data_IF_624692808054
#
_entry.id   IF_624692808054
#
_cell.length_a   1.000
_cell.length_b   1.000
_cell.length_c   1.000
_cell.angle_alpha   90.00
_cell.angle_beta   90.00
_cell.angle_gamma   90.00
#
_symmetry.space_group_name_H-M   'P 1'
#
loop_
_entity.id
_entity.type
_entity.pdbx_description
1 polymer ?
#
# COMPACT_ATOMS: atom_id res chain seq x y z
N UNK A 1 11.54 65.70 -89.20
CA UNK A 1 12.61 65.28 -88.21
C UNK A 1 14.15 64.72 -88.64
N UNK A 2 15.01 64.62 -88.29
CA UNK A 2 16.39 64.63 -88.76
C UNK A 2 16.58 63.11 -88.14
N UNK A 3 17.52 62.10 -88.75
CA UNK A 3 17.34 61.07 -88.36
C UNK A 3 18.09 61.41 -86.78
N UNK A 4 19.08 62.13 -86.51
CA UNK A 4 19.56 62.33 -85.36
C UNK A 4 19.00 62.71 -84.31
N UNK A 5 18.27 63.15 -84.22
CA UNK A 5 17.15 63.63 -83.48
C UNK A 5 16.32 62.48 -82.76
N UNK A 6 15.66 61.71 -83.98
CA UNK A 6 15.06 60.26 -83.51
C UNK A 6 15.95 59.37 -82.74
N UNK A 7 17.60 59.37 -83.37
CA UNK A 7 18.40 58.36 -82.27
C UNK A 7 18.64 59.05 -81.10
N UNK A 8 18.47 60.08 -80.61
CA UNK A 8 18.39 60.86 -79.59
C UNK A 8 17.29 60.38 -78.52
N UNK A 9 16.08 60.56 -79.12
CA UNK A 9 14.91 60.29 -78.06
C UNK A 9 14.70 58.92 -78.24
N UNK A 10 15.21 57.95 -79.15
CA UNK A 10 15.30 56.34 -78.84
C UNK A 10 16.25 56.55 -77.52
N UNK A 11 17.42 57.28 -77.44
CA UNK A 11 18.26 56.68 -76.26
C UNK A 11 17.71 57.49 -75.08
N UNK A 12 17.07 58.39 -74.83
CA UNK A 12 16.14 58.94 -73.76
C UNK A 12 15.23 57.99 -73.33
N UNK A 13 14.21 57.60 -74.24
CA UNK A 13 13.37 56.69 -74.19
C UNK A 13 13.88 55.27 -73.46
N UNK A 14 14.88 54.82 -74.12
CA UNK A 14 15.98 53.71 -73.31
C UNK A 14 16.57 53.86 -72.00
N UNK A 15 16.95 55.02 -71.47
CA UNK A 15 17.55 55.45 -70.37
C UNK A 15 16.36 55.25 -69.53
N UNK A 16 15.46 55.75 -69.93
CA UNK A 16 13.70 56.09 -68.60
C UNK A 16 13.55 54.66 -68.45
N UNK A 17 13.30 53.82 -69.62
CA UNK A 17 13.13 52.29 -69.11
C UNK A 17 13.95 51.58 -68.60
N UNK A 18 15.61 51.79 -68.89
CA UNK A 18 16.55 51.19 -67.86
C UNK A 18 16.16 51.18 -66.28
N UNK A 19 15.77 53.22 -65.86
CA UNK A 19 15.23 53.18 -64.74
C UNK A 19 14.27 52.97 -64.16
N UNK A 20 13.36 53.00 -64.63
CA UNK A 20 11.94 52.52 -64.40
C UNK A 20 12.12 50.70 -64.13
N UNK A 21 12.80 49.81 -65.40
CA UNK A 21 13.02 48.37 -64.83
C UNK A 21 14.08 48.87 -63.44
N UNK A 22 14.88 49.39 -63.62
CA UNK A 22 16.12 49.27 -62.22
C UNK A 22 15.02 49.26 -60.70
N UNK A 23 14.24 50.30 -61.07
CA UNK A 23 13.05 50.98 -59.87
C UNK A 23 12.18 49.49 -59.48
N UNK A 24 11.71 49.23 -60.52
CA UNK A 24 10.75 47.96 -60.47
C UNK A 24 11.03 46.54 -59.65
N UNK A 25 12.75 46.47 -60.32
CA UNK A 25 13.62 44.79 -59.46
C UNK A 25 13.83 45.61 -58.26
N UNK A 26 14.50 46.71 -57.71
CA UNK A 26 14.67 47.07 -56.30
C UNK A 26 13.52 46.84 -55.66
N UNK A 27 12.12 47.10 -56.04
CA UNK A 27 10.50 47.05 -55.71
C UNK A 27 10.59 45.84 -54.80
N UNK A 28 10.76 44.94 -56.32
CA UNK A 28 10.19 43.31 -56.10
C UNK A 28 11.51 43.11 -55.09
N UNK A 29 12.77 43.12 -55.31
CA UNK A 29 13.88 42.32 -54.25
C UNK A 29 13.08 43.02 -53.10
N UNK A 30 12.77 43.73 -52.11
CA UNK A 30 12.64 44.47 -51.07
C UNK A 30 11.54 43.67 -50.50
N UNK A 31 10.52 43.77 -51.62
CA UNK A 31 9.06 42.66 -51.56
C UNK A 31 9.67 41.74 -51.13
N UNK A 32 11.00 40.77 -51.60
CA UNK A 32 10.76 39.23 -51.69
C UNK A 32 11.45 39.33 -50.04
N UNK A 33 13.02 40.02 -50.39
CA UNK A 33 13.44 39.88 -48.70
C UNK A 33 12.48 40.54 -47.80
N UNK A 34 11.03 40.77 -47.42
CA UNK A 34 10.59 41.30 -46.46
C UNK A 34 9.73 39.92 -46.20
N UNK A 35 9.49 39.03 -47.82
CA UNK A 35 8.39 37.87 -47.70
C UNK A 35 9.22 36.62 -46.81
N UNK A 36 10.44 36.80 -47.25
CA UNK A 36 11.74 35.72 -46.61
C UNK A 36 11.45 35.96 -45.31
N UNK A 37 12.38 37.30 -44.54
CA UNK A 37 11.96 37.28 -43.62
C UNK A 37 10.89 37.21 -42.51
N UNK A 38 9.46 37.19 -43.13
CA UNK A 38 8.27 36.63 -42.55
C UNK A 38 8.11 35.47 -42.43
N UNK A 39 8.59 34.56 -43.52
CA UNK A 39 8.36 33.05 -43.52
C UNK A 39 9.47 32.62 -42.43
N UNK A 40 10.87 33.33 -42.44
CA UNK A 40 12.00 32.96 -41.22
C UNK A 40 11.42 33.14 -39.86
N UNK A 41 10.55 34.36 -39.83
CA UNK A 41 10.09 34.14 -38.39
C UNK A 41 8.88 33.16 -38.47
N UNK A 42 7.88 33.24 -39.32
CA UNK A 42 7.07 31.87 -38.60
C UNK A 42 7.89 30.37 -38.67
N UNK A 43 8.55 30.43 -39.42
CA UNK A 43 9.50 29.15 -39.31
C UNK A 43 10.11 28.84 -38.10
N UNK A 44 10.74 29.99 -37.31
CA UNK A 44 11.61 30.08 -36.31
C UNK A 44 9.80 29.87 -35.02
N UNK A 45 9.07 30.39 -34.97
CA UNK A 45 8.19 30.30 -34.32
C UNK A 45 7.23 28.70 -34.16
N UNK A 46 6.98 27.86 -35.41
CA UNK A 46 7.21 26.66 -35.40
C UNK A 46 8.01 25.58 -34.48
N UNK A 47 9.09 26.27 -34.44
CA UNK A 47 10.59 25.30 -34.74
C UNK A 47 10.01 25.26 -33.24
N UNK A 48 9.76 26.73 -32.18
CA UNK A 48 9.94 26.50 -31.01
C UNK A 48 8.80 25.95 -30.18
N UNK A 49 7.73 26.06 -31.24
CA UNK A 49 6.09 25.20 -30.88
C UNK A 49 6.37 23.66 -30.87
N UNK A 50 6.86 23.70 -31.91
CA UNK A 50 7.42 21.72 -31.83
C UNK A 50 8.19 21.30 -30.48
N UNK A 51 9.17 22.21 -30.37
CA UNK A 51 9.97 21.84 -29.24
C UNK A 51 9.39 21.85 -28.15
N UNK A 52 8.61 22.89 -27.34
CA UNK A 52 7.62 22.80 -26.34
C UNK A 52 6.71 21.36 -26.14
N UNK A 53 6.04 21.13 -27.18
CA UNK A 53 5.28 19.84 -27.44
C UNK A 53 6.45 18.61 -27.03
N UNK A 54 7.67 18.71 -27.77
CA UNK A 54 8.01 17.32 -27.46
C UNK A 54 8.74 17.24 -26.09
N UNK A 55 9.18 18.65 -25.51
CA UNK A 55 9.41 18.60 -24.22
C UNK A 55 8.23 18.11 -22.85
N UNK A 56 6.81 18.72 -23.04
CA UNK A 56 5.80 18.29 -22.63
C UNK A 56 5.77 17.07 -22.95
N UNK A 57 5.86 15.89 -24.22
CA UNK A 57 5.75 14.86 -23.99
C UNK A 57 6.73 13.91 -23.60
N UNK A 58 7.77 14.46 -23.78
CA UNK A 58 8.89 14.05 -22.79
C UNK A 58 8.95 14.12 -21.48
N UNK A 59 8.29 15.43 -21.05
CA UNK A 59 8.36 15.18 -19.07
C UNK A 59 6.95 14.36 -18.82
N UNK A 60 5.91 14.42 -19.47
CA UNK A 60 4.53 13.50 -19.36
C UNK A 60 5.08 11.82 -19.30
N UNK A 61 6.40 11.61 -20.50
CA UNK A 61 6.31 10.08 -20.60
C UNK A 61 7.11 9.67 -19.33
N UNK A 62 8.21 10.89 -18.84
CA UNK A 62 8.90 10.71 -17.36
C UNK A 62 7.88 10.01 -16.54
N UNK A 63 7.07 11.74 -16.00
CA UNK A 63 6.28 11.50 -15.23
C UNK A 63 5.43 10.00 -15.29
N UNK A 64 5.10 9.86 -16.10
CA UNK A 64 4.26 8.14 -16.54
C UNK A 64 5.10 7.24 -15.95
N UNK A 65 6.00 6.82 -16.00
CA UNK A 65 7.60 6.66 -15.87
C UNK A 65 7.74 5.87 -14.25
N UNK A 66 8.00 7.32 -13.58
CA UNK A 66 7.94 7.94 -12.12
C UNK A 66 6.96 7.14 -11.39
N UNK A 67 6.27 7.70 -11.58
CA UNK A 67 4.72 7.19 -11.20
C UNK A 67 4.34 5.24 -11.42
N UNK A 68 4.69 4.77 -12.82
CA UNK A 68 5.04 3.40 -12.49
C UNK A 68 5.71 3.11 -11.40
N UNK A 69 7.16 3.20 -11.38
CA UNK A 69 8.34 3.08 -10.93
C UNK A 69 8.20 3.03 -8.87
N UNK A 70 7.71 4.56 -8.64
CA UNK A 70 6.66 4.54 -7.53
C UNK A 70 5.80 3.02 -6.89
N UNK A 71 5.09 2.79 -8.10
CA UNK A 71 4.02 1.94 -7.48
C UNK A 71 4.50 0.73 -7.52
N UNK A 72 5.40 0.76 -8.41
CA UNK A 72 6.63 -0.67 -8.10
C UNK A 72 7.36 -0.29 -6.82
N UNK A 73 7.77 0.08 -6.51
CA UNK A 73 8.52 0.31 -5.23
C UNK A 73 7.59 0.15 -4.00
N UNK A 74 6.36 0.88 -4.30
CA UNK A 74 5.39 0.61 -2.91
C UNK A 74 4.53 -0.98 -2.92
N UNK A 75 4.66 -1.15 -4.00
CA UNK A 75 4.23 -2.88 -4.18
C UNK A 75 4.98 -3.34 -2.93
N UNK A 76 6.26 -3.94 -3.94
CA UNK A 76 7.49 -4.30 -3.76
C UNK A 76 7.65 -3.99 -1.61
N UNK A 77 7.70 -3.15 -1.59
CA UNK A 77 7.59 -2.74 0.12
C UNK A 77 6.47 -3.40 0.60
N UNK A 78 5.16 -3.19 0.33
CA UNK A 78 4.06 -3.94 1.06
C UNK A 78 4.77 -5.55 1.02
N UNK A 79 4.62 -6.00 -0.07
CA UNK A 79 4.90 -7.26 -0.14
C UNK A 79 5.92 -7.87 0.45
N UNK A 80 7.26 -7.37 0.94
CA UNK A 80 8.47 -7.37 1.33
C UNK A 80 7.75 -6.99 3.53
N UNK A 81 6.82 -6.93 3.21
CA UNK A 81 6.66 -6.50 4.63
C UNK A 81 5.38 -7.23 5.07
N UNK A 82 4.24 -7.74 3.89
CA UNK A 82 3.52 -9.04 4.31
C UNK A 82 4.35 -10.42 4.48
N UNK A 83 5.88 -10.83 3.86
CA UNK A 83 6.25 -11.49 3.76
C UNK A 83 7.57 -11.35 4.60
N UNK A 84 7.80 -11.11 5.34
CA UNK A 84 9.22 -10.62 6.06
C UNK A 84 9.46 -12.02 6.88
N UNK A 85 8.83 -12.81 7.41
CA UNK A 85 8.54 -13.87 8.44
C UNK A 85 8.85 -14.72 7.43
N UNK A 86 8.04 -14.81 6.21
CA UNK A 86 8.27 -15.85 5.52
C UNK A 86 10.00 -16.03 4.51
N UNK A 87 10.38 -15.07 4.12
CA UNK A 87 11.78 -14.43 3.36
C UNK A 87 12.73 -14.91 4.90
N UNK A 88 12.64 -14.75 6.02
CA UNK A 88 13.45 -15.35 6.80
C UNK A 88 13.64 -17.01 6.84
N UNK A 89 12.13 -17.54 6.98
CA UNK A 89 11.96 -18.95 7.58
C UNK A 89 12.45 -19.61 6.43
N UNK A 90 12.18 -19.73 5.24
CA UNK A 90 12.45 -20.17 3.95
C UNK A 90 14.11 -20.51 3.47
N UNK A 91 14.36 -19.27 3.71
CA UNK A 91 15.81 -19.72 3.26
C UNK A 91 16.35 -20.75 4.50
N UNK A 92 16.13 -20.27 5.78
CA UNK A 92 16.62 -21.47 6.67
C UNK A 92 15.85 -22.89 6.65
N UNK A 93 14.32 -23.22 6.20
CA UNK A 93 14.07 -24.49 6.00
C UNK A 93 14.73 -25.25 4.48
N UNK A 94 15.46 -24.38 3.92
CA UNK A 94 15.55 -24.76 2.86
C UNK A 94 17.11 -25.46 2.73
N UNK A 95 18.17 -24.84 3.49
CA UNK A 95 19.42 -25.15 3.82
C UNK A 95 19.14 -26.50 4.88
N UNK A 96 18.10 -26.46 5.65
CA UNK A 96 17.66 -27.54 7.05
C UNK A 96 17.42 -28.84 5.69
N UNK A 97 16.64 -28.81 4.89
CA UNK A 97 16.29 -29.81 4.06
C UNK A 97 17.30 -30.16 3.28
N UNK A 98 17.88 -29.56 2.63
CA UNK A 98 19.10 -29.81 1.60
C UNK A 98 20.27 -30.71 2.76
N UNK A 99 20.16 -30.44 4.17
CA UNK A 99 21.03 -31.63 4.47
C UNK A 99 19.94 -32.52 5.12
N UNK A 100 18.93 -32.23 5.83
CA UNK A 100 17.98 -33.48 6.83
C UNK A 100 17.86 -34.38 6.02
N UNK A 101 17.48 -34.05 4.04
CA UNK A 101 16.76 -34.99 3.32
C UNK A 101 17.96 -35.91 2.95
N UNK A 102 19.12 -36.18 2.10
CA UNK A 102 20.04 -36.93 1.97
C UNK A 102 20.51 -37.71 3.47
N UNK A 103 20.60 -37.41 4.37
CA UNK A 103 20.97 -38.02 5.63
C UNK A 103 19.55 -39.85 6.37
N UNK A 104 17.99 -38.52 5.96
CA UNK A 104 17.60 -39.50 6.12
C UNK A 104 17.07 -40.36 4.82
N UNK A 105 17.45 -40.14 4.04
CA UNK A 105 17.49 -41.09 2.57
C UNK A 105 18.84 -42.29 2.91
N UNK A 106 19.64 -41.87 2.93
CA UNK A 106 20.69 -42.88 3.38
C UNK A 106 20.07 -43.51 4.49
N UNK A 107 19.71 -43.36 5.88
CA UNK A 107 19.41 -43.68 6.81
C UNK A 107 17.93 -44.75 6.42
N UNK A 108 17.35 -44.50 5.58
CA UNK A 108 16.33 -45.16 5.55
C UNK A 108 16.70 -46.12 4.50
N UNK A 109 17.44 -46.07 3.82
CA UNK A 109 18.06 -46.78 2.85
C UNK A 109 18.84 -48.37 3.29
N UNK A 110 19.59 -47.70 4.75
CA UNK A 110 20.42 -49.14 5.67
C UNK A 110 19.65 -49.72 6.13
N UNK A 111 18.31 -48.92 6.73
CA UNK A 111 17.14 -49.69 7.43
C UNK A 111 16.70 -50.82 6.43
N UNK A 112 15.78 -50.66 5.51
CA UNK A 112 14.95 -51.18 4.13
C UNK A 112 15.78 -52.19 2.89
N UNK A 113 17.10 -52.14 3.32
CA UNK A 113 17.97 -52.31 2.36
C UNK A 113 17.16 -52.33 0.92
N UNK A 114 16.75 -51.00 0.40
CA UNK A 114 16.16 -51.18 -0.88
C UNK A 114 15.78 -49.69 -1.20
N UNK A 115 15.59 -49.58 -2.40
CA UNK A 115 15.42 -48.07 -2.80
C UNK A 115 14.04 -47.12 -2.29
N UNK A 116 13.07 -48.15 -1.76
CA UNK A 116 12.10 -47.38 -1.67
C UNK A 116 12.15 -47.24 -0.04
N UNK A 117 13.65 -47.60 0.69
CA UNK A 117 13.57 -47.12 1.69
C UNK A 117 14.18 -45.88 2.17
N UNK A 118 14.85 -45.24 1.17
CA UNK A 118 15.15 -43.89 0.98
C UNK A 118 13.91 -42.93 0.83
N UNK A 119 12.96 -43.81 -0.11
CA UNK A 119 11.54 -42.69 -0.17
C UNK A 119 10.91 -42.56 1.24
N UNK A 120 10.65 -43.62 1.64
CA UNK A 120 9.52 -43.25 2.61
C UNK A 120 9.83 -41.74 3.89
N UNK A 121 11.48 -41.65 4.09
CA UNK A 121 11.56 -40.56 5.19
C UNK A 121 11.61 -39.14 4.74
N UNK A 122 11.90 -38.92 2.86
CA UNK A 122 11.61 -38.05 2.08
C UNK A 122 10.27 -37.82 1.94
N UNK A 123 9.54 -38.36 1.99
CA UNK A 123 7.81 -38.05 2.07
C UNK A 123 7.51 -37.88 2.95
N UNK A 124 7.91 -38.29 4.08
CA UNK A 124 7.40 -38.17 5.56
C UNK A 124 7.32 -36.55 5.38
N UNK A 125 8.83 -36.45 5.82
CA UNK A 125 9.38 -34.81 5.88
C UNK A 125 8.80 -33.59 4.75
N UNK A 126 9.05 -34.10 3.78
CA UNK A 126 8.28 -33.34 2.27
C UNK A 126 6.69 -33.22 2.50
N UNK A 127 5.96 -34.14 3.27
CA UNK A 127 5.01 -34.50 3.61
C UNK A 127 4.44 -33.15 4.49
N UNK A 128 5.08 -33.18 5.65
CA UNK A 128 4.42 -32.25 7.07
C UNK A 128 4.83 -30.78 6.19
N UNK A 129 5.74 -30.41 5.42
CA UNK A 129 6.17 -29.37 4.58
C UNK A 129 4.90 -28.59 3.49
N UNK A 130 4.35 -29.63 2.98
CA UNK A 130 3.19 -29.32 1.79
C UNK A 130 1.90 -28.95 2.74
N UNK A 131 1.51 -29.97 3.43
CA UNK A 131 0.72 -29.63 4.08
C UNK A 131 0.26 -28.21 4.74
N UNK A 132 2.33 -27.83 6.21
CA UNK A 132 2.24 -26.72 6.28
C UNK A 132 2.30 -25.51 5.14
N UNK A 133 2.41 -25.62 4.29
CA UNK A 133 2.47 -24.86 2.87
C UNK A 133 0.73 -24.31 2.44
N UNK A 134 0.41 -25.56 2.55
CA UNK A 134 -1.13 -26.04 2.09
C UNK A 134 -2.31 -25.21 3.30
N UNK A 135 -1.62 -25.44 4.49
CA UNK A 135 -2.71 -24.40 5.80
C UNK A 135 -2.42 -22.97 5.16
N UNK A 136 -0.96 -22.45 4.91
CA UNK A 136 -0.84 -21.27 5.02
C UNK A 136 -1.39 -20.38 3.15
N UNK A 137 -1.66 -21.37 2.57
CA UNK A 137 -1.85 -20.70 1.04
C UNK A 137 -3.10 -21.14 1.66
N UNK A 138 -3.76 -22.10 2.25
CA UNK A 138 -5.54 -22.00 2.42
C UNK A 138 -6.09 -20.69 2.98
N UNK A 139 -5.36 -20.29 4.36
CA UNK A 139 -5.59 -19.00 5.27
C UNK A 139 -5.73 -17.65 4.06
N UNK A 140 -4.74 -17.75 3.51
CA UNK A 140 -4.58 -16.62 2.82
C UNK A 140 -5.46 -16.71 1.23
N UNK A 141 -6.09 -17.35 0.44
CA UNK A 141 -6.78 -17.38 -0.38
C UNK A 141 -8.01 -17.45 0.03
N UNK A 142 -8.36 -18.16 1.13
CA UNK A 142 -9.80 -19.06 1.62
C UNK A 142 -9.87 -18.76 3.36
N UNK A 143 -10.09 -17.41 3.66
CA UNK A 143 -9.99 -17.14 5.17
C UNK A 143 -11.39 -18.01 5.89
N UNK A 144 -12.27 -18.19 5.30
CA UNK A 144 -13.50 -18.60 5.72
C UNK A 144 -13.25 -20.52 5.92
N UNK A 145 -12.45 -20.84 5.14
CA UNK A 145 -12.27 -22.45 5.10
C UNK A 145 -11.85 -23.14 5.96
N UNK A 146 -12.31 -23.96 6.59
CA UNK A 146 -11.94 -24.72 8.03
C UNK A 146 -10.40 -25.62 7.64
N UNK A 147 -9.54 -25.02 8.13
CA UNK A 147 -7.95 -26.24 8.05
C UNK A 147 -7.84 -26.92 8.56
N UNK A 148 -8.75 -27.57 9.17
CA UNK A 148 -8.80 -28.67 10.27
C UNK A 148 -7.90 -30.29 9.54
N UNK A 149 -8.33 -30.34 8.67
CA UNK A 149 -7.97 -31.39 8.05
C UNK A 149 -6.34 -31.67 7.41
N UNK A 150 -6.03 -30.62 7.24
CA UNK A 150 -4.44 -29.54 6.47
C UNK A 150 -3.62 -29.84 7.99
N UNK A 151 -4.05 -29.58 9.11
CA UNK A 151 -3.66 -29.46 10.40
C UNK A 151 -3.47 -30.53 10.85
N UNK A 152 -4.29 -31.64 10.89
CA UNK A 152 -4.15 -33.14 10.99
C UNK A 152 -3.54 -33.79 10.21
N UNK A 153 -2.93 -33.55 9.28
CA UNK A 153 -1.99 -33.95 7.89
C UNK A 153 -0.86 -33.44 9.02
N UNK A 154 -0.40 -31.88 8.86
CA UNK A 154 0.58 -31.68 9.57
C UNK A 154 0.90 -32.40 11.17
N UNK A 155 -0.08 -32.79 11.87
CA UNK A 155 0.44 -33.60 13.48
C UNK A 155 0.95 -35.00 12.51
N UNK A 156 0.07 -35.09 12.24
CA UNK A 156 0.46 -36.93 11.54
C UNK A 156 1.66 -37.13 10.94
N UNK A 157 2.18 -36.53 10.00
CA UNK A 157 3.22 -36.52 9.69
C UNK A 157 4.43 -36.44 10.32
N UNK A 158 4.38 -34.55 11.45
CA UNK A 158 5.12 -34.51 12.40
C UNK A 158 5.51 -35.41 13.46
N UNK A 159 4.52 -36.24 13.89
CA UNK A 159 4.49 -37.27 14.58
C UNK A 159 5.47 -38.32 14.13
N UNK A 160 5.34 -38.48 12.97
CA UNK A 160 5.76 -39.96 12.23
C UNK A 160 7.62 -39.37 11.69
N UNK A 161 7.57 -37.89 11.59
CA UNK A 161 8.74 -37.56 11.35
C UNK A 161 9.85 -37.53 12.75
N UNK A 162 9.22 -37.20 13.46
CA UNK A 162 9.77 -37.30 15.07
C UNK A 162 9.96 -38.21 15.37
N UNK A 163 8.96 -39.92 15.45
CA UNK A 163 9.52 -40.66 15.54
C UNK A 163 10.69 -41.67 14.86
N UNK A 164 10.64 -41.28 13.68
CA UNK A 164 11.84 -41.59 13.18
C UNK A 164 12.97 -40.76 13.26
N UNK A 165 13.12 -39.93 13.29
CA UNK A 165 14.25 -38.86 14.17
C UNK A 165 15.22 -39.18 15.27
N UNK A 166 13.63 -39.69 16.40
CA UNK A 166 14.13 -40.31 17.62
C UNK A 166 14.63 -41.50 17.36
N UNK A 167 14.13 -42.47 16.92
CA UNK A 167 14.76 -44.09 16.43
C UNK A 167 15.93 -43.75 15.76
N UNK A 168 16.11 -42.65 14.80
CA UNK A 168 17.47 -42.67 14.48
C UNK A 168 18.89 -42.41 15.62
N UNK A 169 18.34 -41.29 16.52
CA UNK A 169 19.13 -40.84 17.10
C UNK A 169 19.28 -42.03 18.61
N UNK A 170 18.53 -42.38 18.95
CA UNK A 170 18.58 -43.91 19.53
C UNK A 170 19.88 -44.72 19.40
N UNK A 171 19.67 -44.91 18.27
CA UNK A 171 20.67 -46.19 18.46
C UNK A 171 22.42 -45.53 18.44
N UNK A 172 22.56 -44.00 19.26
CA UNK A 172 23.54 -43.57 19.26
C UNK A 172 23.57 -43.25 21.20
N UNK A 173 22.50 -42.81 21.43
CA UNK A 173 22.21 -42.49 23.02
C UNK A 173 20.36 -42.47 22.96
N UNK A 174 19.86 -42.29 23.96
CA UNK A 174 18.35 -41.80 24.14
C UNK A 174 18.43 -40.87 24.37
N UNK A 175 19.28 -39.77 24.79
CA UNK A 175 19.13 -38.59 24.94
C UNK A 175 19.41 -38.27 23.44
N UNK A 176 20.36 -38.30 22.57
CA UNK A 176 20.50 -37.92 20.92
C UNK A 176 19.31 -38.26 20.49
N UNK A 177 18.27 -39.25 20.61
CA UNK A 177 17.12 -39.62 19.84
C UNK A 177 15.72 -37.97 20.53
N UNK A 178 16.08 -38.45 21.81
CA UNK A 178 15.28 -37.35 22.02
C UNK A 178 15.93 -35.99 21.62
N UNK A 179 16.94 -35.13 21.57
CA UNK A 179 17.16 -33.95 20.76
C UNK A 179 17.03 -34.24 19.03
N UNK A 180 17.01 -35.30 18.30
CA UNK A 180 17.06 -35.10 16.99
C UNK A 180 15.26 -35.01 16.83
N UNK A 181 14.78 -35.76 17.60
CA UNK A 181 13.46 -35.72 17.61
C UNK A 181 12.50 -34.27 18.07
N UNK A 182 13.07 -33.07 18.79
CA UNK A 182 12.95 -32.07 18.83
C UNK A 182 12.98 -31.19 18.29
N UNK A 183 14.71 -31.19 17.75
CA UNK A 183 14.68 -30.64 16.24
C UNK A 183 14.21 -30.61 14.98
N UNK A 184 14.00 -31.46 14.65
CA UNK A 184 12.99 -32.25 13.28
C UNK A 184 11.59 -31.35 13.13
N UNK A 185 10.83 -31.02 14.37
CA UNK A 185 9.22 -31.09 14.30
C UNK A 185 9.74 -29.17 14.92
N UNK A 186 11.06 -28.84 15.41
CA UNK A 186 10.86 -27.46 15.57
C UNK A 186 10.67 -26.52 14.49
N UNK A 187 11.70 -26.68 13.74
CA UNK A 187 10.89 -25.94 12.20
C UNK A 187 9.96 -25.87 11.60
N UNK A 188 8.68 -26.78 12.17
CA UNK A 188 7.50 -26.92 11.39
C UNK A 188 6.47 -26.07 12.87
N UNK A 189 6.81 -26.84 13.69
CA UNK A 189 5.82 -25.75 14.73
C UNK A 189 6.38 -24.23 14.85
N UNK A 190 7.91 -23.69 14.86
CA UNK A 190 8.30 -22.22 14.54
C UNK A 190 7.17 -21.70 13.53
N UNK A 191 7.34 -22.38 12.05
CA UNK A 191 6.44 -22.01 10.93
C UNK A 191 5.00 -21.75 11.37
N UNK A 192 4.59 -23.11 12.46
CA UNK A 192 2.93 -22.70 12.44
C UNK A 192 2.57 -21.50 13.40
N UNK A 193 3.67 -21.44 14.33
CA UNK A 193 3.31 -20.23 15.17
C UNK A 193 3.70 -18.62 14.79
N UNK A 194 4.75 -18.91 13.64
CA UNK A 194 4.85 -17.32 12.99
C UNK A 194 4.32 -17.07 11.69
N UNK A 195 3.92 -17.76 11.09
CA UNK A 195 3.70 -17.77 9.91
C UNK A 195 2.37 -17.96 9.69
N UNK A 196 1.64 -19.59 10.11
CA UNK A 196 0.32 -19.48 10.05
C UNK A 196 -0.58 -19.13 10.93
N UNK A 197 -0.41 -18.58 12.20
CA UNK A 197 -1.05 -17.60 12.92
C UNK A 197 -0.63 -16.23 12.89
N UNK A 198 -0.90 -15.60 12.34
CA UNK A 198 -1.17 -13.99 12.45
C UNK A 198 -1.24 -13.24 13.48
N UNK A 199 -0.39 -12.61 13.98
CA UNK A 199 -0.84 -12.43 15.86
C UNK A 199 -2.28 -11.49 15.81
N UNK A 200 -3.32 -11.63 16.01
CA UNK A 200 -4.62 -10.58 15.73
C UNK A 200 -4.56 -9.68 17.11
N UNK A 201 -4.46 -8.48 16.89
CA UNK A 201 -4.97 -7.60 17.89
C UNK A 201 -5.84 -8.08 19.18
N UNK A 202 -5.40 -7.63 20.07
CA UNK A 202 -6.84 -7.69 21.06
C UNK A 202 -7.71 -7.16 20.84
N UNK A 203 -8.15 -6.21 20.07
CA UNK A 203 -9.41 -5.44 19.38
C UNK A 203 -10.00 -6.40 18.35
N UNK A 204 -9.22 -7.07 17.49
CA UNK A 204 -9.46 -7.53 16.51
C UNK A 204 -10.28 -9.03 17.10
N UNK A 205 -9.51 -9.69 18.18
CA UNK A 205 -10.17 -10.78 19.02
C UNK A 205 -11.29 -10.46 19.98
N UNK A 206 -11.29 -9.11 20.21
CA UNK A 206 -12.66 -8.47 20.98
C UNK A 206 -13.87 -8.75 20.01
N UNK A 207 -13.72 -7.97 18.64
CA UNK A 207 -14.50 -7.55 17.99
C UNK A 207 -15.09 -9.18 17.07
N UNK A 208 -13.69 -10.17 16.70
CA UNK A 208 -14.17 -11.54 16.31
C UNK A 208 -15.40 -12.04 17.45
N UNK A 209 -15.26 -11.69 18.53
CA UNK A 209 -16.17 -12.67 19.96
C UNK A 209 -17.39 -11.76 19.38
N UNK A 210 -17.55 -10.84 19.40
CA UNK A 210 -18.82 -10.13 19.39
C UNK A 210 -19.50 -10.42 17.93
N UNK A 211 -19.18 -10.68 16.74
CA UNK A 211 -19.61 -10.96 15.63
C UNK A 211 -19.95 -12.26 15.50
N UNK A 212 -18.99 -13.51 16.45
CA UNK A 212 -19.24 -14.80 16.46
C UNK A 212 -20.69 -14.99 17.44
N UNK A 213 -20.71 -13.74 18.23
CA UNK A 213 -21.83 -14.13 19.42
C UNK A 213 -22.96 -13.91 18.08
N UNK A 214 -23.12 -12.64 17.40
CA UNK A 214 -24.07 -12.06 16.78
C UNK A 214 -24.31 -13.23 15.58
N UNK A 215 -23.47 -13.39 14.97
CA UNK A 215 -23.89 -14.87 13.97
C UNK A 215 -24.83 -15.64 14.64
N UNK A 216 -24.15 -16.44 16.39
CA UNK A 216 -25.16 -17.20 17.00
C UNK A 216 -26.45 -17.11 17.26
N UNK A 217 -26.72 -15.80 17.30
CA UNK A 217 -27.82 -14.78 17.57
C UNK A 217 -28.93 -15.48 16.68
N UNK A 218 -28.24 -14.62 15.02
CA UNK A 218 -28.90 -14.60 14.30
C UNK A 218 -29.05 -16.39 13.59
N UNK A 219 -28.04 -17.09 13.75
CA UNK A 219 -28.31 -18.19 13.55
C UNK A 219 -29.76 -19.25 14.39
N UNK A 220 -29.64 -18.53 15.41
CA UNK A 220 -30.81 -19.57 16.31
C UNK A 220 -31.88 -18.97 16.36
N UNK A 221 -31.99 -17.53 15.93
CA UNK A 221 -33.00 -17.04 15.36
C UNK A 221 -33.72 -17.40 14.42
N UNK A 222 -33.05 -17.80 12.88
CA UNK A 222 -33.32 -18.03 11.67
C UNK A 222 -33.99 -19.96 12.35
N UNK A 223 -33.43 -20.80 13.18
CA UNK A 223 -33.48 -21.87 13.31
C UNK A 223 -35.25 -21.86 13.92
N UNK A 224 -35.07 -20.79 14.65
CA UNK A 224 -36.76 -20.77 15.03
C UNK A 224 -37.79 -20.29 14.21
N UNK A 225 -37.44 -19.35 13.57
CA UNK A 225 -38.40 -18.79 12.93
C UNK A 225 -38.45 -20.07 11.97
N UNK A 226 -37.57 -20.58 11.33
CA UNK A 226 -37.88 -21.81 10.33
C UNK A 226 -38.61 -22.80 10.87
N UNK A 227 -38.66 -22.77 12.40
CA UNK A 227 -39.35 -23.99 13.23
C UNK A 227 -41.42 -23.24 13.07
N UNK A 228 -40.99 -22.27 13.32
CA UNK A 228 -42.50 -21.35 13.66
C UNK A 228 -43.04 -21.00 12.27
N UNK A 229 -42.51 -21.38 11.14
CA UNK A 229 -42.92 -20.79 9.55
C UNK A 229 -44.37 -22.02 9.41
N UNK A 230 -44.95 -20.85 8.79
CA UNK A 230 -46.05 -22.05 8.15
C UNK A 230 -46.09 -22.47 6.72
N UNK A 231 -46.37 -23.69 6.52
CA UNK A 231 -46.23 -24.51 4.74
C UNK A 231 -47.26 -23.64 4.25
N UNK A 232 -47.10 -22.91 3.42
CA UNK A 232 -48.10 -22.56 2.41
C UNK A 232 -48.40 -23.83 1.07
N UNK A 233 -49.16 -24.25 1.04
CA UNK A 233 -49.40 -25.65 -0.29
C UNK A 233 -49.83 -25.21 -0.94
N UNK A 234 -49.20 -24.65 -2.72
CA UNK A 234 -50.28 -24.70 -3.65
C UNK A 234 -50.58 -25.77 -4.31
N UNK A 235 -51.90 -25.33 -5.09
CA UNK A 235 -52.52 -26.12 -6.31
C UNK A 235 -51.85 -27.06 -6.94
N UNK A 236 -51.01 -26.67 -7.16
CA UNK A 236 -49.66 -27.48 -7.91
C UNK A 236 -48.82 -28.71 -7.58
N UNK A 237 -48.79 -28.98 -6.07
CA UNK A 237 -48.18 -29.32 -5.06
C UNK A 237 -46.89 -29.00 -4.80
N UNK A 238 -47.06 -27.30 -4.88
CA UNK A 238 -45.06 -26.75 -4.48
C UNK A 238 -45.58 -26.75 -2.97
N UNK A 239 -44.59 -26.55 -2.15
CA UNK A 239 -44.69 -25.92 -0.56
C UNK A 239 -43.72 -24.92 -0.21
N UNK A 240 -44.38 -23.95 0.16
CA UNK A 240 -43.26 -22.61 0.15
C UNK A 240 -43.51 -22.11 2.08
N UNK A 241 -42.34 -22.22 2.65
CA UNK A 241 -42.31 -21.32 3.88
C UNK A 241 -43.00 -20.01 3.96
N UNK A 242 -44.29 -19.59 4.54
CA UNK A 242 -44.66 -18.25 4.75
C UNK A 242 -44.09 -17.96 6.33
N UNK A 243 -42.83 -16.86 6.47
CA UNK A 243 -42.73 -16.28 8.00
C UNK A 243 -43.60 -14.84 8.23
N UNK A 244 -44.13 -14.95 9.39
CA UNK A 244 -45.50 -13.41 9.24
C UNK A 244 -44.12 -12.16 9.74
N UNK A 245 -44.08 -11.43 9.09
CA UNK A 245 -42.97 -10.00 9.16
C UNK A 245 -43.22 -9.21 9.92
N UNK A 246 -42.10 -8.85 10.60
CA UNK A 246 -42.68 -8.31 12.55
C UNK A 246 -41.20 -8.23 13.69
N UNK A 247 -40.61 -7.20 14.21
CA UNK A 247 -39.84 -7.34 15.07
C UNK A 247 -40.20 -8.60 16.58
N UNK A 248 -39.44 -9.31 16.67
CA UNK A 248 -39.06 -10.38 17.86
C UNK A 248 -37.86 -10.41 18.52
N UNK A 249 -38.64 -10.48 19.64
CA UNK A 249 -37.43 -10.66 20.75
C UNK A 249 -37.21 -12.70 21.10
N UNK A 250 -36.37 -13.39 20.81
CA UNK A 250 -36.06 -14.38 20.97
C UNK A 250 -36.03 -14.78 22.70
N UNK A 251 -37.03 -15.32 23.14
CA UNK A 251 -36.75 -15.96 24.41
C UNK A 251 -36.58 -17.79 24.38
N UNK A 252 -35.54 -18.06 24.91
CA UNK A 252 -34.88 -19.34 24.82
C UNK A 252 -35.39 -20.46 23.41
N UNK A 253 -36.47 -21.36 22.81
CA UNK A 253 -36.96 -21.62 22.18
C UNK A 253 -38.36 -21.32 21.11
N UNK A 254 -38.57 -20.15 21.43
CA UNK A 254 -39.76 -19.19 20.85
C UNK A 254 -39.85 -17.71 20.21
N UNK A 255 -39.90 -17.47 19.61
CA UNK A 255 -40.08 -15.79 18.85
C UNK A 255 -41.33 -15.15 19.44
N UNK A 256 -41.28 -14.08 20.24
CA UNK A 256 -41.92 -13.12 20.86
C UNK A 256 -42.64 -11.94 20.07
N UNK A 257 -43.42 -11.58 19.47
CA UNK A 257 -43.56 -10.12 18.95
C UNK A 257 -42.82 -9.19 19.90
N UNK A 258 -41.89 -8.82 19.62
CA UNK A 258 -41.21 -7.52 19.98
C UNK A 258 -42.49 -6.28 20.10
N UNK A 259 -42.94 -6.10 21.64
CA UNK A 259 -43.57 -4.91 21.85
C UNK A 259 -42.31 -3.88 21.58
N UNK A 260 -42.55 -2.71 20.46
CA UNK A 260 -41.93 -1.51 20.68
C UNK A 260 -41.88 -0.78 21.71
N UNK A 261 -40.81 -0.54 22.73
CA UNK A 261 -40.60 0.03 23.67
C UNK A 261 -40.98 1.52 23.52
N UNK A 262 -42.12 2.11 24.72
CA UNK A 262 -42.61 2.98 24.79
C UNK A 262 -41.25 4.51 23.94
N UNK A 263 -41.30 4.77 23.12
CA UNK A 263 -40.68 6.01 22.63
C UNK A 263 -40.65 7.08 24.16
N UNK A 264 -39.76 7.02 25.06
CA UNK A 264 -40.28 8.16 26.12
C UNK A 264 -39.44 9.19 25.53
N UNK A 265 -39.98 9.95 24.92
CA UNK A 265 -40.07 11.34 24.61
C UNK A 265 -40.73 12.36 25.57
N UNK A 266 -39.89 12.80 26.17
CA UNK A 266 -40.50 13.57 27.31
C UNK A 266 -41.30 14.69 26.80
N UNK A 267 -42.48 14.64 26.84
CA UNK A 267 -43.38 15.54 26.62
C UNK A 267 -42.79 16.84 27.48
N UNK A 268 -42.40 17.68 26.79
CA UNK A 268 -42.24 18.90 26.56
C UNK A 268 -43.70 19.77 26.68
N UNK A 269 -44.49 20.24 27.79
CA UNK A 269 -45.55 20.67 27.02
C UNK A 269 -45.05 22.04 26.82
N UNK A 270 -45.81 21.92 25.21
CA UNK A 270 -45.66 23.43 24.29
C UNK A 270 -46.85 24.58 24.99
N UNK A 271 -45.82 25.22 25.57
CA UNK A 271 -46.27 26.71 26.11
C UNK A 271 -46.94 27.37 24.80
N UNK A 272 -48.04 27.94 24.92
CA UNK A 272 -48.62 28.44 24.18
C UNK A 272 -48.00 29.86 23.25
N UNK A 273 -47.90 29.79 21.99
CA UNK A 273 -47.81 31.05 21.06
C UNK A 273 -49.23 31.23 20.63
N UNK A 274 -49.23 32.58 20.55
CA UNK A 274 -50.62 33.05 19.37
C UNK A 274 -50.37 33.43 18.60
N UNK A 275 -52.04 33.23 17.52
CA UNK A 275 -51.67 33.13 16.28
C UNK A 275 -51.32 34.22 15.28
N UNK A 276 -50.42 34.03 14.63
CA UNK A 276 -50.62 34.99 13.42
C UNK A 276 -50.22 34.17 12.21
N UNK A 277 -50.72 35.51 10.78
CA UNK A 277 -51.59 34.90 10.07
C UNK A 277 -50.77 34.03 8.47
N UNK A 278 -51.35 33.96 7.59
CA UNK A 278 -50.98 32.88 6.57
C UNK A 278 -50.44 33.64 5.59
N UNK A 279 -48.98 33.36 5.47
CA UNK A 279 -48.71 33.46 3.79
C UNK A 279 -47.52 32.64 3.30
N UNK A 280 -48.17 31.80 2.13
CA UNK A 280 -47.38 31.56 0.65
C UNK A 280 -45.67 30.79 0.75
N UNK A 281 -45.13 29.77 0.92
CA UNK A 281 -44.32 29.36 -0.14
C UNK A 281 -43.88 27.92 -0.40
N UNK A 282 -43.88 27.29 -1.07
CA UNK A 282 -42.89 25.98 -0.98
C UNK A 282 -41.37 26.37 -0.67
N UNK A 283 -40.80 25.94 0.40
CA UNK A 283 -39.55 25.77 0.43
C UNK A 283 -39.04 24.00 0.61
N UNK A 284 -38.22 23.28 -0.49
CA UNK A 284 -37.67 21.78 -0.43
C UNK A 284 -36.56 22.07 -0.16
N UNK A 285 -36.33 21.14 1.06
CA UNK A 285 -35.21 21.00 1.51
C UNK A 285 -34.57 19.57 1.48
N UNK A 286 -32.95 19.21 1.20
CA UNK A 286 -33.07 17.88 0.97
C UNK A 286 -32.55 16.74 2.01
N UNK A 287 -32.67 15.70 2.25
CA UNK A 287 -31.91 14.65 3.33
C UNK A 287 -30.73 15.06 3.69
N UNK A 288 -30.91 15.06 4.95
CA UNK A 288 -30.14 14.87 6.17
C UNK A 288 -29.52 13.17 6.82
N UNK A 289 -28.61 13.15 6.65
CA UNK A 289 -28.21 11.38 7.27
C UNK A 289 -28.50 11.29 8.60
N UNK A 290 -29.22 10.63 9.20
CA UNK A 290 -29.72 9.81 9.97
C UNK A 290 -28.21 9.20 11.01
N UNK A 291 -28.39 10.24 12.40
CA UNK A 291 -26.92 10.01 13.04
C UNK A 291 -27.21 8.83 14.06
N UNK A 292 -27.07 8.05 13.68
CA UNK A 292 -26.85 6.35 14.87
C UNK A 292 -26.86 6.62 15.98
N UNK A 293 -27.56 6.95 17.23
CA UNK A 293 -27.95 7.41 18.52
C UNK A 293 -26.93 5.74 19.29
N UNK A 294 -25.83 6.09 20.05
CA UNK A 294 -25.38 5.55 20.79
C UNK A 294 -26.36 4.79 21.56
N UNK A 295 -25.69 3.28 21.87
CA UNK A 295 -26.30 2.96 23.04
C UNK A 295 -25.93 2.55 24.63
N UNK A 296 -27.08 3.15 25.07
CA UNK A 296 -26.78 3.14 26.75
C UNK A 296 -26.01 2.28 27.81
N UNK A 297 -25.19 2.47 28.03
CA UNK A 297 -24.84 1.29 28.88
C UNK A 297 -25.45 1.05 30.31
N UNK A 298 -26.51 0.35 30.22
CA UNK A 298 -26.74 -0.44 31.67
C UNK A 298 -25.55 -0.88 32.78
N UNK A 299 -25.26 0.30 33.96
CA UNK A 299 -24.14 0.11 34.90
C UNK A 299 -24.53 -0.89 35.82
N UNK A 300 -24.10 -2.33 35.66
CA UNK A 300 -24.24 -3.11 37.13
C UNK A 300 -22.23 -2.33 37.22
N UNK A 301 -22.90 -2.11 39.01
CA UNK A 301 -21.82 -2.46 39.63
C UNK A 301 -20.99 -3.91 40.25
N UNK A 302 -20.04 -3.95 39.40
CA UNK A 302 -19.32 -4.80 40.01
C UNK A 302 -18.03 -3.90 40.31
N UNK A 303 -17.73 -5.01 41.50
CA UNK A 303 -16.44 -4.43 42.79
C UNK A 303 -14.86 -4.21 42.09
N UNK A 304 -14.13 -3.43 41.80
CA UNK A 304 -12.92 -2.67 41.45
C UNK A 304 -12.19 -3.52 41.93
N UNK A 305 -10.89 -4.41 41.67
CA UNK A 305 -9.22 -4.91 41.92
C UNK A 305 -8.56 -3.50 41.76
N UNK A 306 -7.47 -3.10 42.89
CA UNK A 306 -6.79 -2.21 43.09
C UNK A 306 -5.95 -2.33 41.56
N UNK A 307 -5.21 -1.09 41.16
CA UNK A 307 -4.33 -0.32 40.31
C UNK A 307 -3.09 -0.54 41.00
N UNK A 308 -2.46 -1.47 40.07
CA UNK A 308 -0.72 -1.25 40.44
C UNK A 308 -0.19 0.11 39.97
N UNK A 309 0.55 0.20 40.05
CA UNK A 309 1.53 1.45 39.66
C UNK A 309 1.81 1.34 38.72
N UNK A 310 2.63 2.11 38.02
CA UNK A 310 3.50 3.02 36.85
C UNK A 310 3.91 2.21 36.10
N UNK A 311 3.72 2.08 34.65
CA UNK A 311 5.25 2.72 33.86
C UNK A 311 4.47 3.28 32.65
N UNK A 312 4.66 4.59 32.42
CA UNK A 312 4.58 5.24 31.21
C UNK A 312 3.56 6.54 31.02
N UNK A 313 4.20 7.30 31.81
CA UNK A 313 3.53 8.64 31.65
C UNK A 313 2.83 9.13 30.56
N UNK A 314 1.71 8.98 30.21
CA UNK A 314 0.80 9.32 28.93
C UNK A 314 1.46 10.94 28.86
N UNK A 315 2.12 11.37 27.76
CA UNK A 315 2.32 12.95 27.49
C UNK A 315 0.85 13.44 27.32
N UNK A 316 0.56 14.49 27.77
CA UNK A 316 -1.07 15.10 27.26
C UNK A 316 -0.73 15.61 25.94
N UNK A 317 -1.61 15.87 25.13
CA UNK A 317 -1.80 15.77 23.67
C UNK A 317 -1.47 17.68 23.70
N UNK A 318 -1.48 18.19 24.25
CA UNK A 318 -1.59 19.93 24.69
C UNK A 318 -0.12 20.40 24.64
N UNK A 319 1.27 19.16 24.66
CA UNK A 319 2.41 19.48 24.53
C UNK A 319 3.06 19.01 23.46
N UNK A 320 2.18 18.88 22.35
CA UNK A 320 2.69 18.80 21.13
C UNK A 320 3.27 20.12 20.99
N UNK A 321 3.95 21.15 20.65
CA UNK A 321 5.06 21.48 20.79
C UNK A 321 5.01 22.63 19.16
N UNK A 322 4.42 23.37 19.06
CA UNK A 322 4.45 24.10 17.53
C UNK A 322 5.43 24.32 16.93
N UNK A 323 4.68 23.39 15.59
CA UNK A 323 6.50 22.61 14.87
C UNK A 323 7.47 24.00 14.40
N UNK A 324 8.68 23.83 14.69
CA UNK A 324 9.19 25.06 14.47
C UNK A 324 9.11 25.32 12.77
N UNK A 325 9.08 26.56 12.64
CA UNK A 325 8.96 27.54 11.42
C UNK A 325 10.10 26.52 10.54
N UNK A 326 9.61 25.94 9.38
CA UNK A 326 10.32 24.93 8.45
C UNK A 326 11.74 25.83 7.64
N UNK A 327 12.92 25.92 8.18
CA UNK A 327 13.69 26.23 7.60
C UNK A 327 14.49 26.18 6.05
N UNK A 328 14.53 27.37 5.10
CA UNK A 328 14.98 27.57 3.60
C UNK A 328 16.20 26.41 4.20
N UNK A 329 16.42 25.89 2.41
CA UNK A 329 17.60 25.35 2.20
C UNK A 329 19.07 26.47 2.59
N UNK A 330 18.74 27.77 2.27
CA UNK A 330 20.17 28.53 2.54
C UNK A 330 20.19 28.96 3.93
N UNK A 331 19.05 28.69 5.14
CA UNK A 331 19.76 28.65 6.73
C UNK A 331 20.22 27.35 7.11
N UNK A 332 19.58 26.51 5.94
CA UNK A 332 20.60 25.11 6.33
C UNK A 332 21.47 24.58 5.97
N UNK A 333 22.14 25.29 4.65
CA UNK A 333 23.57 25.60 4.48
C UNK A 333 24.70 26.36 5.00
N UNK A 334 24.06 27.28 5.45
CA UNK A 334 24.99 28.41 6.32
C UNK A 334 25.42 27.79 7.78
N UNK A 335 24.26 26.90 7.99
CA UNK A 335 24.68 25.75 9.20
C UNK A 335 25.30 25.11 9.12
N UNK A 336 25.59 24.29 7.85
CA UNK A 336 26.79 23.30 7.32
C UNK A 336 27.96 24.40 6.88
N UNK A 337 27.68 25.88 7.06
CA UNK A 337 29.02 26.32 6.64
C UNK A 337 29.40 26.63 8.44
N UNK A 338 28.56 26.47 8.93
CA UNK A 338 28.82 27.62 10.17
C UNK A 338 29.56 25.56 11.15
N UNK A 339 29.23 24.65 10.75
CA UNK A 339 29.40 23.56 10.85
C UNK A 339 31.36 22.88 10.87
N UNK A 340 31.77 23.81 9.42
CA UNK A 340 32.77 23.35 9.10
C UNK A 340 33.40 22.31 8.67
N UNK A 341 34.55 22.37 9.09
CA UNK A 341 35.22 20.36 8.67
C UNK A 341 34.84 19.07 9.60
N UNK A 342 34.21 19.56 10.60
CA UNK A 342 33.24 18.55 11.31
C UNK A 342 32.13 17.88 10.70
N UNK A 343 31.28 18.18 9.65
CA UNK A 343 30.27 17.59 8.99
C UNK A 343 31.37 16.85 8.40
N UNK A 344 32.05 16.96 7.53
CA UNK A 344 33.12 15.94 6.66
C UNK A 344 32.92 14.47 7.60
N UNK A 345 33.29 14.52 8.84
CA UNK A 345 33.71 13.54 10.07
C UNK A 345 32.19 12.62 10.57
N UNK A 346 30.76 13.21 10.19
CA UNK A 346 29.42 12.96 10.46
C UNK A 346 29.43 11.95 9.79
N UNK A 347 28.57 11.25 10.22
CA UNK A 347 27.56 10.31 9.32
C UNK A 347 26.01 11.18 8.98
N UNK A 348 25.85 10.61 7.90
CA UNK A 348 24.59 11.35 7.33
C UNK A 348 23.66 11.62 8.27
N UNK A 349 23.36 10.92 8.75
CA UNK A 349 22.25 10.36 10.24
C UNK A 349 22.51 11.40 11.46
N UNK A 350 23.63 11.94 11.48
CA UNK A 350 24.16 12.66 12.79
C UNK A 350 23.91 14.26 12.23
N UNK A 351 24.42 14.40 11.30
CA UNK A 351 23.84 15.24 10.38
C UNK A 351 22.21 16.18 10.00
N UNK A 352 21.83 14.86 10.31
CA UNK A 352 20.29 14.89 9.92
C UNK A 352 19.68 15.30 10.88
N UNK A 353 19.91 14.41 12.39
CA UNK A 353 19.27 14.97 13.12
C UNK A 353 19.82 16.48 14.24
N UNK A 354 21.12 16.68 13.73
CA UNK A 354 22.24 18.56 14.38
C UNK A 354 20.57 19.47 13.51
N UNK A 355 20.51 19.13 12.15
CA UNK A 355 20.02 19.71 11.23
C UNK A 355 18.46 20.12 11.28
N UNK A 356 17.69 19.17 12.10
CA UNK A 356 16.29 18.75 12.43
C UNK A 356 15.66 18.14 11.56
N UNK A 357 16.20 17.47 10.31
CA UNK A 357 15.75 17.04 8.83
C UNK A 357 15.85 15.96 8.43
N UNK A 358 15.54 15.66 6.84
CA UNK A 358 15.72 14.19 7.13
C UNK A 358 16.62 13.48 6.13
N UNK A 359 16.71 12.57 6.40
CA UNK A 359 18.37 12.10 5.47
C UNK A 359 19.03 12.32 3.98
N UNK A 360 17.56 11.99 3.77
CA UNK A 360 17.53 12.23 1.90
C UNK A 360 17.67 14.26 1.50
N UNK A 361 17.53 14.76 2.66
CA UNK A 361 17.19 16.51 2.23
C UNK A 361 18.80 16.77 2.68
N UNK A 362 18.94 16.42 4.40
CA UNK A 362 20.48 16.41 4.36
C UNK A 362 21.63 15.65 3.21
N UNK A 363 21.67 14.71 2.46
CA UNK A 363 22.45 14.13 1.17
C UNK A 363 22.55 15.16 0.70
N UNK A 364 21.36 16.20 0.19
CA UNK A 364 20.73 16.81 -0.86
C UNK A 364 21.81 18.06 -0.56
N UNK A 365 21.87 18.40 0.85
CA UNK A 365 22.24 19.54 0.88
C UNK A 365 24.13 19.46 1.12
N UNK A 366 24.77 18.45 1.98
CA UNK A 366 25.63 17.85 1.98
C UNK A 366 26.65 17.85 0.50
N UNK A 367 26.03 17.61 -0.65
CA UNK A 367 26.59 17.27 -2.16
C UNK A 367 26.32 18.81 -2.70
N UNK A 368 25.19 20.17 -1.94
CA UNK A 368 25.48 21.26 -2.50
C UNK A 368 26.65 22.16 -2.06
N UNK A 369 26.69 21.73 -0.42
CA UNK A 369 27.54 22.12 0.08
C UNK A 369 29.42 22.09 -0.70
N UNK A 370 29.51 20.83 -0.51
CA UNK A 370 30.60 20.21 -1.22
C UNK A 370 30.95 20.99 -2.48
N UNK A 371 29.84 21.03 -3.28
CA UNK A 371 30.02 22.17 -4.61
C UNK A 371 30.52 22.96 -4.32
N UNK A 372 30.27 24.22 -3.16
CA UNK A 372 30.70 25.25 -3.08
C UNK A 372 31.84 25.47 -2.45
N UNK A 373 32.56 24.00 -1.80
CA UNK A 373 33.93 24.23 -1.19
C UNK A 373 34.98 23.95 -2.06
N UNK A 374 34.76 23.72 -3.32
CA UNK A 374 35.77 22.52 -4.26
C UNK A 374 35.26 24.42 -5.51
N UNK A 375 35.61 25.44 -5.15
CA UNK A 375 35.80 26.52 -6.19
C UNK A 375 36.58 26.00 -7.31
N UNK A 376 36.14 25.97 -8.35
CA UNK A 376 36.29 25.05 -9.99
C UNK A 376 38.10 25.40 -9.84
N UNK A 377 38.89 24.60 -9.67
CA UNK A 377 40.39 24.57 -10.11
C UNK A 377 39.96 24.91 -11.96
N UNK A 378 40.32 26.39 -11.79
CA UNK A 378 40.59 26.97 -13.08
C UNK A 378 41.92 26.11 -13.88
N UNK A 379 41.58 25.24 -14.87
CA UNK A 379 42.38 24.99 -15.40
C UNK A 379 42.50 26.08 -16.07
N UNK A 380 43.86 26.57 -15.65
CA UNK A 380 44.45 27.65 -16.42
C UNK A 380 45.59 26.88 -17.52
N UNK A 381 45.40 27.31 -18.81
CA UNK A 381 45.61 26.18 -19.89
C UNK A 381 46.96 26.91 -19.81
N UNK A 382 48.46 25.69 -19.69
CA UNK A 382 49.70 26.02 -19.34
C UNK A 382 50.20 26.21 -21.27
N UNK A 383 49.25 26.77 -21.86
CA UNK A 383 50.07 27.27 -22.72
C UNK A 383 50.95 28.65 -22.97
N UNK A 384 52.48 28.37 -22.44
CA UNK A 384 53.48 29.35 -23.78
C UNK A 384 54.94 28.82 -23.17
N UNK A 385 55.62 28.12 -24.35
CA UNK A 385 56.82 27.60 -23.86
C UNK A 385 57.27 27.19 -25.00
N UNK A 386 57.45 27.55 -26.36
CA UNK A 386 58.83 28.26 -26.55
C UNK A 386 59.72 27.01 -27.42
#
# INVERSE_FOLDING_TARGET
MSFAEQRRADRAATREQRRADRAATREQDRADLAAAREQDRADLAARDARKREDRADRDAARAIRQAAAEKRKAQRATWRSDHAVELLIYPLAAVSAVMAIPAMAIYGYHLYGNATGAVLPALSELGVWAFAMAITTSRRRYPARPTLMLTAGVVIFGAVAFGLNFAHGAQRSIVTGAVMAVVSISGVVAHQLAVATPPRSRAERAQARIDRAAQRRIDKARRIAASNAVVELAADGTAHLVYTPGLYTPDRSTLHPAEPAPTNTPDQPAESAPPAPADVAPSSTPDQPEQPAAPRSVRTTRTAPKPRADKGTRVPPTARRKAPPKRTDDELLAALDAMGDAVDSQSIRRTAADLGIGETRTKRLLAAHAARRTPGLSVVPDDVAS
#
